data_IF_793734637393
#
_entry.id   IF_793734637393
#
_cell.length_a   1.000
_cell.length_b   1.000
_cell.length_c   1.000
_cell.angle_alpha   90.00
_cell.angle_beta   90.00
_cell.angle_gamma   90.00
#
_symmetry.space_group_name_H-M   'P 1'
#
loop_
_entity.id
_entity.type
_entity.pdbx_description
1 polymer ?
#
# COMPACT_ATOMS: atom_id res chain seq x y z
N UNK A 1 13.95 14.35 -13.62
CA UNK A 1 14.18 14.44 -11.73
C UNK A 1 12.45 14.54 -11.36
N UNK A 2 12.00 15.25 -11.80
CA UNK A 2 10.85 15.12 -11.32
C UNK A 2 9.80 13.45 -11.38
N UNK A 3 9.77 12.86 -12.59
CA UNK A 3 9.95 11.41 -12.61
C UNK A 3 10.23 10.80 -11.47
N UNK A 4 11.27 10.84 -11.28
CA UNK A 4 12.45 9.95 -10.42
C UNK A 4 11.86 9.75 -8.79
N UNK A 5 11.57 11.51 -8.74
CA UNK A 5 10.69 11.66 -7.51
C UNK A 5 9.65 10.79 -7.18
N UNK A 6 8.63 10.72 -8.02
CA UNK A 6 7.08 10.38 -8.24
C UNK A 6 7.64 8.82 -7.93
N UNK A 7 8.44 8.39 -8.86
CA UNK A 7 8.73 6.77 -8.91
C UNK A 7 9.22 6.52 -7.02
N UNK A 8 9.85 7.13 -6.67
CA UNK A 8 10.40 6.89 -5.36
C UNK A 8 9.31 6.93 -4.16
N UNK A 9 8.62 8.00 -4.49
CA UNK A 9 7.35 8.43 -3.45
C UNK A 9 6.42 7.47 -3.61
N UNK A 10 6.02 6.92 -4.86
CA UNK A 10 5.14 6.14 -5.28
C UNK A 10 5.60 4.71 -4.50
N UNK A 11 6.63 4.18 -4.25
CA UNK A 11 7.48 3.15 -3.67
C UNK A 11 7.42 3.24 -2.39
N UNK A 12 7.75 3.92 -1.78
CA UNK A 12 7.55 4.36 -0.27
C UNK A 12 6.27 4.25 -0.12
N UNK A 13 5.00 4.95 -0.40
CA UNK A 13 3.68 4.93 -0.22
C UNK A 13 3.17 3.18 -0.11
N UNK A 14 3.67 2.49 -1.22
CA UNK A 14 3.47 1.14 -1.42
C UNK A 14 3.77 0.53 -0.32
N UNK A 15 4.95 0.74 0.43
CA UNK A 15 5.54 0.05 1.71
C UNK A 15 5.24 0.32 2.57
N UNK A 16 4.61 1.56 2.98
CA UNK A 16 4.13 2.04 4.47
C UNK A 16 2.23 1.26 4.24
N UNK A 17 1.48 1.11 2.74
CA UNK A 17 0.68 0.59 2.84
C UNK A 17 0.36 -0.96 3.24
N UNK A 18 1.40 -1.56 2.33
CA UNK A 18 1.71 -3.05 2.59
C UNK A 18 2.46 -3.35 4.15
N UNK A 19 3.30 -2.97 4.72
CA UNK A 19 3.57 -2.88 5.75
C UNK A 19 2.31 -2.21 7.13
N UNK A 20 1.03 -1.29 6.87
CA UNK A 20 0.07 -1.00 7.70
C UNK A 20 -0.32 -2.30 7.83
N UNK A 21 -1.17 -2.65 6.55
CA UNK A 21 -1.74 -3.69 6.49
C UNK A 21 -1.31 -4.85 7.54
N UNK A 22 -0.79 -5.08 7.42
CA UNK A 22 0.17 -6.39 8.25
C UNK A 22 0.66 -6.21 9.58
N UNK A 23 1.03 -5.32 10.00
CA UNK A 23 0.52 -4.36 11.54
C UNK A 23 -0.34 -4.51 12.43
N UNK A 24 -1.14 -4.13 11.42
CA UNK A 24 -2.88 -4.38 12.08
C UNK A 24 -3.47 -5.73 11.69
N UNK A 25 -3.40 -6.13 10.84
CA UNK A 25 -3.90 -7.64 10.65
C UNK A 25 -3.23 -8.37 11.91
N UNK A 26 -1.96 -8.35 12.31
CA UNK A 26 -1.51 -9.47 12.98
C UNK A 26 -1.72 -8.57 14.82
N UNK A 27 -2.14 -7.45 14.49
CA UNK A 27 -2.88 -7.05 15.92
C UNK A 27 -3.96 -7.03 16.22
N UNK A 28 -5.02 -7.88 15.32
CA UNK A 28 -6.36 -7.68 15.44
C UNK A 28 -7.04 -8.08 16.45
N UNK A 29 -6.28 -9.03 17.28
CA UNK A 29 -6.81 -9.63 18.58
C UNK A 29 -6.09 -9.04 19.77
N UNK A 30 -5.01 -7.85 19.50
CA UNK A 30 -4.54 -7.46 20.43
C UNK A 30 -5.41 -5.81 21.42
N UNK A 31 -5.40 -5.84 22.51
CA UNK A 31 -6.18 -4.80 23.37
C UNK A 31 -5.95 -3.82 22.66
N UNK A 32 -6.63 -2.73 22.22
CA UNK A 32 -6.50 -1.28 21.38
C UNK A 32 -7.31 -0.07 21.84
N UNK A 33 -6.98 1.08 22.08
CA UNK A 33 -7.64 2.17 22.11
C UNK A 33 -7.72 3.20 21.05
N UNK A 34 -8.65 4.11 21.28
CA UNK A 34 -8.44 5.15 19.95
C UNK A 34 -8.78 4.76 18.83
N UNK A 35 -7.96 5.72 18.01
CA UNK A 35 -8.07 5.39 16.21
C UNK A 35 -7.70 4.21 15.89
N UNK A 36 -6.46 3.09 16.63
CA UNK A 36 -6.36 1.46 16.21
C UNK A 36 -7.41 0.71 16.65
N UNK A 37 -8.11 1.34 17.46
CA UNK A 37 -9.71 0.52 18.06
C UNK A 37 -10.52 0.44 16.88
N UNK A 38 -10.46 2.12 16.38
CA UNK A 38 -11.39 1.96 15.28
C UNK A 38 -11.37 1.16 13.99
N UNK A 39 -10.22 1.48 13.49
CA UNK A 39 -9.39 0.30 12.65
C UNK A 39 -9.94 -1.13 12.66
N UNK A 40 -9.49 -1.71 13.95
CA UNK A 40 -9.03 -2.84 14.13
C UNK A 40 -11.29 -3.41 14.12
N UNK A 41 -12.25 -2.61 14.61
CA UNK A 41 -13.41 -2.55 14.14
C UNK A 41 -13.84 -2.52 13.06
N UNK A 42 -13.02 -2.53 12.14
CA UNK A 42 -13.63 -1.91 10.05
C UNK A 42 -12.49 -2.79 9.26
N UNK A 43 -12.05 -3.96 10.02
CA UNK A 43 -11.25 -4.47 9.14
C UNK A 43 -11.31 -4.77 7.61
N UNK A 44 -12.66 -5.02 7.33
CA UNK A 44 -12.66 -4.60 5.47
C UNK A 44 -12.31 -3.00 4.97
N UNK A 45 -12.90 -2.02 6.08
CA UNK A 45 -11.95 -0.60 5.76
C UNK A 45 -10.56 -0.29 5.50
N UNK A 46 -10.03 -1.00 6.25
CA UNK A 46 -8.80 -1.30 6.60
C UNK A 46 -7.96 -2.07 5.12
N UNK A 47 -8.34 -2.98 5.18
CA UNK A 47 -8.20 -3.69 4.01
C UNK A 47 -8.18 -3.43 2.29
N UNK A 48 -9.52 -2.68 2.21
CA UNK A 48 -9.63 -1.97 1.27
C UNK A 48 -8.55 -0.39 1.27
N UNK A 49 -8.50 0.20 2.31
CA UNK A 49 -7.90 1.34 2.34
C UNK A 49 -6.05 0.67 1.86
N UNK A 50 -5.59 -0.01 2.69
CA UNK A 50 -4.47 -0.51 2.50
C UNK A 50 -4.13 -0.91 1.17
N UNK A 51 -4.89 -1.70 0.78
CA UNK A 51 -4.72 -2.60 -1.02
C UNK A 51 -5.19 -1.63 -2.08
N UNK A 52 -6.45 -0.58 -2.23
CA UNK A 52 -5.88 0.77 -2.95
C UNK A 52 -4.95 1.57 -3.00
N UNK A 53 -4.18 1.91 -2.04
CA UNK A 53 -2.98 2.79 -1.39
C UNK A 53 -2.17 1.69 -2.21
N UNK A 54 -1.90 0.81 -1.82
CA UNK A 54 -0.32 -0.23 -2.41
C UNK A 54 -0.68 -0.08 -3.93
N UNK A 55 -1.59 -0.10 -4.43
CA UNK A 55 -1.81 -0.38 -6.07
C UNK A 55 -2.14 0.60 -6.75
N UNK A 56 -2.60 1.40 -6.42
CA UNK A 56 -2.37 2.98 -6.92
C UNK A 56 -0.69 3.48 -6.87
N UNK A 57 -0.34 3.44 -6.43
CA UNK A 57 1.33 3.93 -5.72
C UNK A 57 1.75 2.93 -6.31
N UNK A 58 1.93 1.55 -6.72
CA UNK A 58 2.77 0.57 -7.10
C UNK A 58 2.72 0.49 -8.42
N UNK A 59 1.72 0.78 -9.42
CA UNK A 59 0.74 1.63 -10.85
C UNK A 59 1.35 2.79 -11.39
N UNK A 60 1.43 3.58 -10.40
CA UNK A 60 1.78 4.97 -10.93
C UNK A 60 3.50 5.08 -10.62
N UNK A 61 4.24 4.23 -10.03
CA UNK A 61 5.61 3.99 -10.21
C UNK A 61 5.81 3.14 -10.96
N UNK A 62 5.30 2.02 -11.50
CA UNK A 62 5.65 1.29 -12.43
C UNK A 62 5.27 1.51 -14.20
N UNK A 63 4.10 2.43 -14.32
CA UNK A 63 3.87 2.95 -15.36
C UNK A 63 4.86 4.14 -15.45
N UNK A 64 5.30 5.05 -14.45
CA UNK A 64 6.61 5.72 -15.52
C UNK A 64 7.62 5.61 -15.75
N UNK A 65 8.11 4.93 -14.34
CA UNK A 65 9.29 3.88 -14.17
C UNK A 65 9.27 3.21 -15.93
N UNK A 66 8.29 2.50 -15.97
CA UNK A 66 8.12 2.03 -18.24
C UNK A 66 8.41 2.80 -18.70
N UNK A 67 7.57 4.18 -19.16
CA UNK A 67 7.57 5.30 -19.44
C UNK A 67 8.90 5.87 -19.80
N UNK A 68 9.73 6.24 -18.64
CA UNK A 68 11.06 6.74 -18.06
C UNK A 68 11.86 5.81 -19.50
N UNK A 69 11.92 4.64 -19.49
CA UNK A 69 13.26 3.43 -19.88
C UNK A 69 12.73 3.06 -21.03
N UNK A 70 11.60 3.11 -21.41
CA UNK A 70 11.56 3.53 -23.38
C UNK A 70 11.85 4.59 -23.69
N UNK A 71 11.85 6.22 -23.15
CA UNK A 71 12.07 7.04 -23.62
C UNK A 71 13.74 7.07 -24.19
N UNK A 72 14.68 6.56 -22.94
CA UNK A 72 16.08 6.04 -22.69
C UNK A 72 16.77 5.09 -23.53
N UNK A 73 16.08 4.22 -23.37
CA UNK A 73 16.66 3.07 -24.05
C UNK A 73 15.83 1.97 -24.91
N UNK A 74 14.79 2.57 -25.20
CA UNK A 74 14.21 2.04 -26.61
C UNK A 74 12.80 1.09 -26.21
N UNK A 75 11.80 0.40 -27.16
CA UNK A 75 10.82 -0.42 -27.16
C UNK A 75 11.33 -1.71 -26.36
N UNK A 76 12.28 -1.97 -26.61
CA UNK A 76 13.37 -3.31 -25.70
C UNK A 76 13.58 -3.45 -24.39
N UNK A 77 13.59 -2.36 -23.92
CA UNK A 77 13.62 -1.60 -22.49
C UNK A 77 12.56 -1.59 -21.48
N UNK A 78 11.20 -2.15 -22.13
CA UNK A 78 10.03 -2.39 -21.27
C UNK A 78 10.17 -3.61 -20.17
N UNK A 79 10.43 -4.68 -20.98
CA UNK A 79 10.80 -6.45 -20.44
C UNK A 79 11.39 -6.25 -19.33
N UNK A 80 12.59 -5.60 -19.55
CA UNK A 80 14.10 -5.50 -18.08
C UNK A 80 13.49 -4.91 -17.18
N UNK A 81 13.04 -3.41 -17.58
CA UNK A 81 12.38 -2.87 -16.62
C UNK A 81 10.99 -3.37 -15.72
N UNK A 82 10.17 -4.08 -16.38
CA UNK A 82 9.37 -4.04 -15.45
C UNK A 82 10.14 -5.53 -14.89
N UNK A 83 10.98 -6.71 -15.05
CA UNK A 83 11.10 -7.48 -14.36
C UNK A 83 11.96 -6.87 -12.85
N UNK A 84 12.72 -5.58 -13.31
CA UNK A 84 13.41 -4.84 -12.16
C UNK A 84 12.38 -4.21 -11.53
N UNK A 85 11.29 -3.85 -11.86
CA UNK A 85 10.61 -3.10 -10.64
C UNK A 85 9.85 -3.64 -10.08
N UNK A 86 8.82 -4.78 -10.22
CA UNK A 86 8.68 -6.31 -10.01
C UNK A 86 9.55 -6.95 -8.88
N UNK A 87 10.44 -6.99 -8.99
CA UNK A 87 11.80 -7.38 -7.61
C UNK A 87 12.37 -6.21 -6.90
N UNK A 88 12.53 -5.61 -7.04
CA UNK A 88 12.82 -4.05 -6.24
C UNK A 88 11.10 -3.88 -5.34
N UNK A 89 10.32 -3.73 -6.57
CA UNK A 89 8.91 -3.58 -5.34
C UNK A 89 8.42 -4.90 -4.53
N UNK A 90 8.79 -6.20 -4.71
CA UNK A 90 8.37 -7.24 -3.95
C UNK A 90 9.27 -7.23 -2.83
N UNK A 91 10.48 -7.08 -2.99
CA UNK A 91 11.50 -6.89 -1.66
C UNK A 91 11.51 -5.32 -0.32
N UNK A 92 11.64 -4.39 -1.92
CA UNK A 92 11.12 -3.29 -1.05
C UNK A 92 10.35 -2.77 -0.29
N UNK A 93 8.87 -3.09 -1.31
CA UNK A 93 7.10 -2.41 -0.78
C UNK A 93 7.21 -3.62 -0.02
N UNK A 94 6.97 -4.94 -0.47
CA UNK A 94 6.18 -6.23 0.10
C UNK A 94 7.15 -6.78 1.49
N UNK A 95 8.09 -7.38 1.06
CA UNK A 95 8.60 -8.37 1.84
C UNK A 95 9.19 -7.72 3.56
N UNK A 96 10.04 -6.97 2.73
CA UNK A 96 10.90 -6.12 4.12
C UNK A 96 9.47 -4.91 4.86
N UNK A 97 8.97 -4.29 4.64
CA UNK A 97 7.84 -3.55 5.14
C UNK A 97 7.32 -4.66 6.01
N UNK A 98 6.66 -5.57 5.17
CA UNK A 98 5.64 -6.40 6.05
C UNK A 98 6.62 -7.37 7.17
N UNK A 99 7.49 -7.51 7.01
CA UNK A 99 8.40 -8.67 7.72
C UNK A 99 8.76 -7.27 9.16
N UNK A 100 9.10 -6.46 8.67
CA UNK A 100 9.42 -5.25 9.89
C UNK A 100 8.10 -4.79 10.81
N UNK A 101 7.04 -4.62 9.71
CA UNK A 101 5.95 -4.34 10.57
C UNK A 101 5.05 -5.68 11.89
N UNK A 102 5.26 -6.94 11.16
CA UNK A 102 5.07 -8.01 12.00
C UNK A 102 5.88 -8.04 13.36
N UNK A 103 7.29 -7.28 13.54
CA UNK A 103 8.03 -7.46 14.48
C UNK A 103 7.65 -6.77 15.22
N UNK A 104 7.63 -5.04 15.23
CA UNK A 104 6.98 -4.22 15.24
C UNK A 104 5.77 -3.33 15.90
N UNK A 105 4.59 -4.68 15.39
CA UNK A 105 3.21 -4.03 14.81
C UNK A 105 2.36 -3.23 16.33
N UNK A 106 2.47 -3.28 17.61
CA UNK A 106 1.84 -2.65 18.48
C UNK A 106 2.46 -0.93 18.45
N UNK A 107 3.53 -0.75 18.30
CA UNK A 107 4.22 0.51 17.82
C UNK A 107 3.81 1.25 16.68
N UNK A 108 3.88 0.29 15.59
CA UNK A 108 3.73 0.26 13.82
C UNK A 108 2.26 0.77 13.40
N UNK A 109 0.98 0.28 14.46
CA UNK A 109 -0.32 0.72 13.91
C UNK A 109 -0.57 1.57 15.01
N UNK A 110 0.17 2.34 16.16
CA UNK A 110 -0.24 3.03 16.49
C UNK A 110 0.39 4.55 15.93
N UNK A 111 1.69 4.07 15.01
CA UNK A 111 1.97 5.56 14.21
C UNK A 111 1.28 5.76 12.82
N UNK A 112 1.22 4.19 12.95
CA UNK A 112 0.57 4.39 11.01
C UNK A 112 -1.18 4.90 10.91
N UNK A 113 -1.66 4.06 12.39
CA UNK A 113 -3.22 4.94 12.10
C UNK A 113 -3.88 6.21 11.93
N UNK A 114 -2.93 7.57 12.25
CA UNK A 114 -3.55 8.97 11.34
C UNK A 114 -3.38 8.91 10.50
N UNK A 115 -2.38 8.43 9.62
CA UNK A 115 -1.83 8.37 8.51
C UNK A 115 -2.62 7.61 7.69
N UNK A 116 -2.76 6.76 8.14
CA UNK A 116 -3.70 5.79 6.87
C UNK A 116 -5.51 6.55 7.38
N UNK A 117 -5.44 6.98 8.53
CA UNK A 117 -6.87 7.69 8.50
C UNK A 117 -6.78 8.66 7.61
N UNK A 118 -5.90 9.38 7.41
CA UNK A 118 -5.82 10.80 6.28
C UNK A 118 -6.25 10.04 4.79
N UNK A 119 -5.49 8.91 4.81
CA UNK A 119 -5.57 8.12 3.30
C UNK A 119 -7.10 7.66 2.83
N UNK A 120 -7.68 7.20 4.51
CA UNK A 120 -9.19 6.60 4.24
C UNK A 120 -9.90 7.68 3.81
N UNK A 121 -9.34 9.43 4.33
CA UNK A 121 -10.73 10.08 3.46
C UNK A 121 -10.35 10.20 2.44
N UNK A 122 -9.76 10.40 1.71
CA UNK A 122 -9.23 10.86 0.45
C UNK A 122 -9.26 9.56 -0.13
N UNK A 123 -9.14 8.08 0.04
CA UNK A 123 -9.77 7.07 -0.80
C UNK A 123 -11.15 6.69 -0.26
N UNK A 124 -12.05 7.59 -0.17
CA UNK A 124 -13.36 6.99 1.15
C UNK A 124 -14.45 6.74 -0.05
N UNK A 125 -14.54 7.15 -1.54
CA UNK A 125 -15.51 7.45 -2.08
C UNK A 125 -14.81 6.07 -2.84
N UNK A 126 -13.58 5.51 -3.56
CA UNK A 126 -13.20 4.22 -3.92
C UNK A 126 -13.44 2.93 -2.72
N UNK A 127 -13.06 3.31 -1.43
CA UNK A 127 -13.00 2.54 -0.73
C UNK A 127 -14.67 1.87 -0.41
N UNK A 128 -15.67 2.77 -0.42
CA UNK A 128 -17.01 2.18 -0.51
C UNK A 128 -17.75 1.57 -1.28
N UNK A 129 -17.10 2.29 -2.39
CA UNK A 129 -17.31 1.12 -3.72
C UNK A 129 -17.27 -0.48 -3.71
N UNK A 130 -15.50 -0.40 -3.35
CA UNK A 130 -15.07 -1.73 -3.12
C UNK A 130 -16.15 -2.75 -1.56
N UNK A 131 -16.46 -2.11 -0.75
CA UNK A 131 -17.00 -2.72 0.32
C UNK A 131 -18.57 -3.04 -0.14
N UNK A 132 -18.67 -2.16 -1.08
CA UNK A 132 -20.54 -2.44 -1.55
C UNK A 132 -20.56 -4.26 -2.58
N UNK A 133 -19.36 -3.64 -3.13
CA UNK A 133 -18.92 -4.88 -3.78
C UNK A 133 -19.28 -6.42 -3.25
N UNK A 134 -17.66 -6.38 -2.62
CA UNK A 134 -17.52 -7.16 -1.51
C UNK A 134 -18.77 -7.92 -0.88
N UNK A 135 -19.84 -6.86 -0.18
CA UNK A 135 -20.78 -7.26 0.89
C UNK A 135 -21.98 -7.71 -0.27
N UNK A 136 -21.55 -7.76 -1.58
CA UNK A 136 -23.25 -8.02 -2.53
C UNK A 136 -22.57 -9.60 -2.62
N UNK A 137 -21.16 -10.29 -3.15
CA UNK A 137 -20.42 -11.48 -3.34
C UNK A 137 -20.67 -12.24 -2.42
N UNK A 138 -20.02 -11.80 -1.04
CA UNK A 138 -20.06 -12.33 0.31
C UNK A 138 -21.15 -12.71 0.54
N UNK A 139 -22.34 -12.16 0.15
CA UNK A 139 -24.03 -12.54 0.83
C UNK A 139 -24.58 -13.38 -0.17
#
# INVERSE_FOLDING_TARGET
MANLVVIILGLALAAFFAGTETAFVSSLYRKSTGLVEWWRRRPERLLATTLVGTNIAVVTATSIATELAIKKWGPHAEAYITILISVIGLIFCEVIPKSAALRYAPVWTRKTAPVLYFFHIILFPVVEIINAFSGIVTR
#
